data_IF_454500401892
#
_entry.id   IF_454500401892
#
_cell.length_a   1.000
_cell.length_b   1.000
_cell.length_c   1.000
_cell.angle_alpha   90.00
_cell.angle_beta   90.00
_cell.angle_gamma   90.00
#
_symmetry.space_group_name_H-M   'P 1'
#
loop_
_entity.id
_entity.type
_entity.pdbx_description
1 polymer ?
#
# COMPACT_ATOMS: atom_id res chain seq x y z
N UNK A 1 18.13 -15.05 16.50
CA UNK A 1 16.65 -15.91 15.95
C UNK A 1 15.85 -15.36 14.88
N UNK A 2 15.46 -15.98 13.95
CA UNK A 2 14.28 -15.20 12.96
C UNK A 2 13.19 -15.11 14.10
N UNK A 3 12.44 -15.06 14.25
CA UNK A 3 11.16 -14.76 14.72
C UNK A 3 10.08 -15.10 13.85
N UNK A 4 10.21 -15.34 12.81
CA UNK A 4 9.18 -16.10 11.81
C UNK A 4 9.14 -17.65 11.60
N UNK A 5 10.78 -18.03 11.29
CA UNK A 5 11.13 -19.45 10.84
C UNK A 5 11.50 -19.77 11.87
N UNK A 6 12.18 -19.39 13.05
CA UNK A 6 12.62 -19.74 14.56
C UNK A 6 14.12 -20.38 14.30
N UNK A 7 14.42 -20.37 13.11
CA UNK A 7 16.30 -20.54 12.92
C UNK A 7 16.99 -19.41 13.05
N UNK A 8 18.42 -20.15 13.25
CA UNK A 8 19.45 -19.59 14.47
C UNK A 8 20.14 -18.55 13.26
N UNK A 9 20.22 -17.20 13.17
CA UNK A 9 21.33 -16.34 12.42
C UNK A 9 21.95 -15.57 12.89
N UNK A 10 23.43 -14.95 12.35
CA UNK A 10 24.12 -13.93 13.42
C UNK A 10 23.50 -12.50 13.45
N UNK A 11 23.58 -11.84 14.14
CA UNK A 11 22.55 -10.17 13.96
C UNK A 11 23.04 -9.58 12.71
N UNK A 12 23.90 -9.72 11.56
CA UNK A 12 24.41 -9.37 10.25
C UNK A 12 23.42 -9.66 9.80
N UNK A 13 22.90 -11.12 9.50
CA UNK A 13 21.44 -11.71 8.92
C UNK A 13 20.32 -11.38 8.91
N UNK A 14 20.34 -10.60 10.00
CA UNK A 14 18.85 -9.69 10.62
C UNK A 14 18.24 -8.89 9.93
N UNK A 15 17.39 -8.65 9.68
CA UNK A 15 16.89 -7.31 9.42
C UNK A 15 15.70 -6.63 10.08
N UNK A 16 15.54 -5.56 10.56
CA UNK A 16 14.56 -5.35 11.68
C UNK A 16 13.00 -5.25 10.65
N UNK A 17 12.14 -5.83 10.82
CA UNK A 17 10.74 -6.14 10.28
C UNK A 17 9.49 -5.34 11.24
N UNK A 18 8.93 -3.76 10.75
CA UNK A 18 7.66 -3.18 11.52
C UNK A 18 6.26 -4.46 11.10
N UNK A 19 6.44 -5.10 11.94
CA UNK A 19 4.93 -5.68 12.08
C UNK A 19 4.02 -5.54 11.89
N UNK A 20 3.68 -4.09 11.83
CA UNK A 20 2.80 -3.76 11.34
C UNK A 20 3.64 -1.93 10.72
N UNK A 21 3.68 -2.12 9.27
CA UNK A 21 4.22 -1.35 8.98
C UNK A 21 4.37 -0.01 9.00
N UNK A 22 5.09 1.31 9.12
CA UNK A 22 4.81 2.62 9.60
C UNK A 22 3.89 3.25 7.62
N UNK A 23 3.81 2.60 7.00
CA UNK A 23 3.14 3.13 6.18
C UNK A 23 2.17 3.41 5.86
N UNK A 24 1.81 1.72 7.15
CA UNK A 24 0.12 1.51 7.36
C UNK A 24 -0.42 1.96 8.76
N UNK A 25 0.75 2.98 9.16
CA UNK A 25 0.59 3.52 10.78
C UNK A 25 0.81 2.64 11.42
N UNK A 26 1.87 1.84 11.25
CA UNK A 26 2.79 1.25 12.33
C UNK A 26 3.56 2.16 13.43
N UNK A 27 3.96 1.93 14.74
CA UNK A 27 5.11 2.65 15.27
C UNK A 27 5.97 1.97 15.19
N UNK A 28 7.39 3.21 16.01
CA UNK A 28 9.00 2.23 15.68
C UNK A 28 9.06 2.19 17.27
N UNK A 29 8.46 1.23 17.52
CA UNK A 29 8.53 0.71 19.17
C UNK A 29 8.87 -0.51 19.31
N UNK A 30 9.55 -1.08 19.94
CA UNK A 30 10.16 -2.58 19.99
C UNK A 30 9.21 -3.49 20.21
N UNK A 31 7.58 -3.09 21.05
CA UNK A 31 6.88 -4.09 20.71
C UNK A 31 5.91 -4.13 19.21
N UNK A 32 6.03 -3.19 18.16
CA UNK A 32 5.96 -3.31 16.68
C UNK A 32 7.08 -3.61 15.76
N UNK A 33 8.13 -4.17 16.39
CA UNK A 33 9.62 -4.75 15.06
C UNK A 33 9.74 -6.53 15.54
N UNK A 34 10.31 -7.01 15.06
CA UNK A 34 10.80 -8.47 14.76
C UNK A 34 12.12 -8.60 13.63
N UNK A 35 13.24 -9.62 14.50
CA UNK A 35 14.33 -9.37 13.68
C UNK A 35 14.01 -10.94 12.52
N UNK A 36 14.11 -10.28 11.38
CA UNK A 36 13.82 -11.53 10.38
C UNK A 36 15.27 -12.04 9.62
N UNK A 37 15.20 -13.26 9.24
CA UNK A 37 15.97 -13.87 8.50
C UNK A 37 15.56 -13.21 6.97
N UNK A 38 16.76 -12.57 5.67
CA UNK A 38 16.47 -12.04 4.75
C UNK A 38 15.19 -12.79 3.43
N UNK A 39 15.04 -14.05 4.14
CA UNK A 39 14.02 -14.77 2.97
C UNK A 39 12.78 -14.59 3.94
N UNK A 40 12.73 -14.55 5.21
CA UNK A 40 11.72 -14.04 5.87
C UNK A 40 10.88 -12.61 5.73
N UNK A 41 11.73 -12.05 5.78
CA UNK A 41 11.83 -10.61 5.77
C UNK A 41 11.34 -10.08 4.12
N UNK A 42 12.14 -10.46 2.81
CA UNK A 42 11.62 -10.30 1.63
C UNK A 42 10.09 -10.86 1.64
N UNK A 43 9.71 -11.95 2.27
CA UNK A 43 8.82 -12.68 1.80
C UNK A 43 7.55 -11.85 2.46
N UNK A 44 7.47 -11.68 4.08
CA UNK A 44 6.75 -10.28 4.40
C UNK A 44 6.63 -9.14 3.69
N UNK A 45 7.90 -8.33 3.17
CA UNK A 45 7.31 -7.16 2.87
C UNK A 45 6.67 -7.31 1.53
N UNK A 46 6.89 -8.42 0.15
CA UNK A 46 6.05 -8.69 -0.54
C UNK A 46 4.65 -8.21 -0.46
N UNK A 47 3.96 -9.30 0.62
CA UNK A 47 2.72 -9.85 1.07
C UNK A 47 1.87 -8.71 1.46
N UNK A 48 3.16 -7.51 2.20
CA UNK A 48 2.11 -6.50 2.98
C UNK A 48 2.24 -5.55 1.62
N UNK A 49 3.14 -5.56 0.65
CA UNK A 49 3.09 -4.51 -0.40
C UNK A 49 1.65 -5.20 -1.08
N UNK A 50 1.46 -6.08 -1.50
CA UNK A 50 0.54 -6.45 -2.12
C UNK A 50 -0.59 -6.29 -1.68
N UNK A 51 -1.22 -6.85 -0.18
CA UNK A 51 -2.34 -5.92 0.40
C UNK A 51 -2.42 -4.70 0.33
N UNK A 52 -1.42 -3.90 0.07
CA UNK A 52 -1.43 -2.31 0.50
C UNK A 52 -2.01 -2.15 -0.97
N UNK A 53 -1.07 -2.45 -2.48
CA UNK A 53 -1.98 -2.59 -3.30
C UNK A 53 -3.35 -2.72 -4.13
N UNK A 54 -3.92 -3.81 -3.04
CA UNK A 54 -4.93 -4.45 -3.41
C UNK A 54 -5.75 -3.21 -2.24
N UNK A 55 -6.08 -2.70 -1.30
CA UNK A 55 -7.24 -2.15 -0.70
C UNK A 55 -6.86 -0.44 -1.13
N UNK A 56 -5.61 0.08 -1.98
CA UNK A 56 -5.46 0.59 -2.79
C UNK A 56 -6.35 0.84 -3.71
N UNK A 57 -6.95 -0.01 -4.68
CA UNK A 57 -7.76 -0.63 -5.76
C UNK A 57 -8.71 -0.32 -5.40
N UNK A 58 -9.22 -1.21 -3.94
CA UNK A 58 -10.74 -1.06 -3.62
C UNK A 58 -11.00 0.06 -3.52
N UNK A 59 -10.14 0.94 -2.58
CA UNK A 59 -10.90 2.44 -2.11
C UNK A 59 -11.10 2.86 -3.47
N UNK A 60 -10.47 3.01 -4.39
CA UNK A 60 -10.67 3.37 -5.82
C UNK A 60 -11.77 3.05 -6.29
N UNK A 61 -12.02 1.80 -6.03
CA UNK A 61 -13.07 1.10 -7.31
C UNK A 61 -14.71 1.76 -6.59
N UNK A 62 -14.43 1.64 -5.01
CA UNK A 62 -15.61 2.50 -3.94
C UNK A 62 -16.03 3.82 -4.80
N UNK A 63 -14.66 4.54 -4.99
CA UNK A 63 -14.46 6.02 -5.27
C UNK A 63 -15.13 6.79 -6.17
N UNK A 64 -15.09 5.52 -7.84
CA UNK A 64 -15.52 5.67 -8.88
C UNK A 64 -16.83 5.66 -9.01
N UNK A 65 -17.85 5.49 -7.81
CA UNK A 65 -19.01 5.31 -8.46
C UNK A 65 -19.68 6.81 -7.84
N UNK A 66 -18.88 8.30 -8.32
CA UNK A 66 -19.70 9.55 -8.44
C UNK A 66 -19.67 10.05 -10.03
N UNK A 67 -20.62 9.57 -10.55
CA UNK A 67 -21.62 10.22 -12.16
C UNK A 67 -20.79 11.67 -12.00
N UNK A 68 -19.97 11.31 -13.02
CA UNK A 68 -19.66 13.04 -14.08
C UNK A 68 -21.00 13.60 -14.27
N UNK A 69 -20.99 14.80 -13.52
CA UNK A 69 -22.15 15.61 -14.07
C UNK A 69 -21.83 15.59 -15.42
N UNK A 70 -23.19 15.31 -16.77
CA UNK A 70 -23.33 15.17 -17.75
C UNK A 70 -22.72 16.75 -18.24
N UNK A 71 -21.57 16.91 -18.90
CA UNK A 71 -21.61 18.10 -19.61
C UNK A 71 -22.59 18.05 -20.52
N UNK A 72 -23.42 19.26 -19.98
CA UNK A 72 -24.43 20.07 -20.99
C UNK A 72 -23.63 20.97 -21.77
N UNK A 73 -24.05 20.61 -22.94
CA UNK A 73 -23.44 21.17 -24.49
C UNK A 73 -23.93 22.47 -24.37
N UNK A 74 -24.17 23.57 -23.59
CA UNK A 74 -24.80 24.93 -23.90
C UNK A 74 -24.23 25.57 -24.37
N UNK A 75 -24.48 25.65 -25.79
CA UNK A 75 -24.70 26.92 -26.49
C UNK A 75 -23.12 27.26 -27.46
N UNK A 76 -23.56 26.32 -28.82
CA UNK A 76 -22.84 26.66 -29.75
C UNK A 76 -23.70 28.24 -30.53
N UNK A 77 -23.32 29.29 -29.86
CA UNK A 77 -24.26 30.50 -30.82
C UNK A 77 -23.93 30.36 -32.02
N UNK A 78 -24.71 30.88 -32.42
CA UNK A 78 -25.16 31.08 -34.17
C UNK A 78 -24.37 32.34 -35.05
N UNK A 79 -23.69 32.01 -35.53
CA UNK A 79 -22.75 33.48 -36.22
C UNK A 79 -23.86 33.77 -37.73
N UNK A 80 -24.30 34.16 -37.87
CA UNK A 80 -24.95 34.57 -39.44
C UNK A 80 -23.95 35.31 -40.28
N UNK A 81 -23.32 34.77 -41.68
CA UNK A 81 -22.64 35.39 -42.33
C UNK A 81 -23.67 35.72 -43.44
N UNK A 82 -23.42 37.41 -43.25
CA UNK A 82 -23.94 38.09 -44.89
C UNK A 82 -23.12 37.46 -46.32
#
# INVERSE_FOLDING_TARGET
MCALCGNGFSATALDVDHIRPLADGGTDTADNVRALCRSCHRAVTTAQARARAERRRAKRARQGRGTLPGRTDAHRSRWSAT
#
